data_IF_960979165910
#
_entry.id   IF_960979165910
#
_cell.length_a   1.000
_cell.length_b   1.000
_cell.length_c   1.000
_cell.angle_alpha   90.00
_cell.angle_beta   90.00
_cell.angle_gamma   90.00
#
_symmetry.space_group_name_H-M   'P 1'
#
loop_
_entity.id
_entity.type
_entity.pdbx_description
1 polymer ?
#
# COMPACT_ATOMS: atom_id res chain seq x y z
N UNK A 1 21.99 -28.77 -84.87
CA UNK A 1 21.65 -27.61 -84.45
C UNK A 1 21.02 -27.27 -83.33
N UNK A 2 22.31 -27.18 -81.85
CA UNK A 2 21.95 -27.23 -81.06
C UNK A 2 21.97 -26.08 -80.07
N UNK A 3 20.80 -25.74 -79.48
CA UNK A 3 20.17 -24.40 -78.91
C UNK A 3 20.26 -24.89 -77.26
N UNK A 4 21.80 -23.92 -76.98
CA UNK A 4 22.32 -23.16 -75.76
C UNK A 4 21.20 -22.59 -75.04
N UNK A 5 21.00 -23.02 -73.99
CA UNK A 5 19.80 -22.42 -73.24
C UNK A 5 20.23 -21.69 -72.04
N UNK A 6 20.71 -20.25 -71.87
CA UNK A 6 21.93 -20.06 -70.75
C UNK A 6 20.91 -19.57 -69.34
N UNK A 7 20.85 -20.15 -68.58
CA UNK A 7 20.34 -19.73 -67.16
C UNK A 7 21.28 -18.91 -66.36
N UNK A 8 20.42 -17.97 -66.28
CA UNK A 8 21.30 -16.69 -65.22
C UNK A 8 20.68 -17.32 -63.86
N UNK A 9 21.58 -17.76 -62.66
CA UNK A 9 21.13 -18.15 -61.88
C UNK A 9 21.76 -16.52 -61.16
N UNK A 10 20.30 -15.81 -61.19
CA UNK A 10 20.48 -14.43 -59.89
C UNK A 10 20.93 -14.88 -58.14
N UNK A 11 21.55 -15.34 -57.64
CA UNK A 11 22.13 -15.40 -56.48
C UNK A 11 21.27 -13.74 -55.36
N UNK A 12 20.71 -13.50 -55.51
CA UNK A 12 20.29 -12.56 -54.10
C UNK A 12 21.36 -12.73 -52.79
N UNK A 13 22.05 -11.83 -52.74
CA UNK A 13 22.60 -11.30 -51.34
C UNK A 13 21.96 -10.99 -50.41
N UNK A 14 21.25 -12.08 -49.55
CA UNK A 14 20.48 -11.30 -48.25
C UNK A 14 21.42 -10.91 -47.36
N UNK A 15 21.88 -9.63 -47.40
CA UNK A 15 22.26 -8.96 -46.38
C UNK A 15 21.94 -9.10 -44.71
N UNK A 16 22.17 -9.67 -44.15
CA UNK A 16 21.59 -9.89 -43.02
C UNK A 16 22.89 -8.42 -42.55
N UNK A 17 21.47 -6.98 -41.75
CA UNK A 17 21.66 -6.30 -41.18
C UNK A 17 21.45 -6.78 -39.73
N UNK A 18 22.23 -7.13 -38.82
CA UNK A 18 22.30 -7.24 -37.32
C UNK A 18 22.38 -5.79 -36.99
N UNK A 19 20.99 -4.90 -36.43
CA UNK A 19 21.23 -4.23 -35.54
C UNK A 19 22.37 -4.72 -34.11
N UNK A 20 23.12 -3.86 -34.79
CA UNK A 20 24.12 -3.68 -33.13
C UNK A 20 22.95 -2.94 -32.28
N UNK A 21 22.91 -3.98 -31.26
CA UNK A 21 23.06 -3.28 -29.80
C UNK A 21 23.60 -2.39 -29.00
N UNK A 22 23.42 -0.82 -29.47
CA UNK A 22 24.36 -0.09 -28.70
C UNK A 22 24.03 0.06 -27.29
N UNK A 23 25.54 -0.84 -27.30
CA UNK A 23 25.89 -1.31 -25.63
C UNK A 23 25.97 0.31 -24.82
N UNK A 24 24.92 0.61 -23.69
CA UNK A 24 25.56 2.08 -23.39
C UNK A 24 27.01 2.22 -22.48
N UNK A 25 27.71 3.14 -22.94
CA UNK A 25 28.48 3.53 -22.39
C UNK A 25 28.93 3.07 -20.98
N UNK A 26 30.31 2.50 -20.24
CA UNK A 26 30.66 1.94 -19.37
C UNK A 26 29.71 3.10 -17.87
N UNK A 27 29.81 4.06 -17.81
CA UNK A 27 29.14 4.84 -16.94
C UNK A 27 28.03 4.77 -16.95
N UNK A 28 27.12 5.14 -17.74
CA UNK A 28 25.67 4.82 -17.87
C UNK A 28 25.05 3.14 -17.49
N UNK A 29 25.91 2.28 -18.00
CA UNK A 29 25.99 0.80 -17.64
C UNK A 29 25.92 0.56 -16.56
N UNK A 30 26.66 2.00 -15.45
CA UNK A 30 27.07 1.32 -13.92
C UNK A 30 26.05 1.65 -13.52
N UNK A 31 24.87 3.00 -13.73
CA UNK A 31 23.76 3.26 -13.40
C UNK A 31 22.47 2.41 -13.65
N UNK A 32 22.49 1.65 -15.00
CA UNK A 32 21.67 0.01 -15.08
C UNK A 32 21.54 -0.72 -14.15
N UNK A 33 22.61 -0.84 -13.88
CA UNK A 33 23.51 -1.99 -12.97
C UNK A 33 23.09 -1.79 -11.59
N UNK A 34 22.91 -0.41 -10.95
CA UNK A 34 22.51 -0.19 -9.74
C UNK A 34 21.22 -0.92 -9.28
N UNK A 35 21.41 -1.96 -8.23
CA UNK A 35 20.55 -2.62 -7.32
C UNK A 35 19.27 -2.11 -6.99
N UNK A 36 19.71 -0.53 -6.53
CA UNK A 36 19.22 0.04 -5.60
C UNK A 36 17.94 1.04 -6.14
N UNK A 37 18.45 0.84 -7.74
CA UNK A 37 17.32 1.65 -9.23
C UNK A 37 16.18 0.83 -9.39
N UNK A 38 15.26 1.23 -9.84
CA UNK A 38 14.17 0.95 -10.45
C UNK A 38 13.00 1.52 -10.81
N UNK A 39 13.16 0.85 -12.37
CA UNK A 39 11.64 1.93 -12.79
C UNK A 39 10.48 1.39 -12.86
N UNK A 40 9.28 1.99 -12.73
CA UNK A 40 8.31 1.33 -13.08
C UNK A 40 8.20 1.79 -14.69
N UNK A 41 7.88 0.34 -15.39
CA UNK A 41 7.89 0.75 -16.93
C UNK A 41 5.87 1.14 -16.94
N UNK A 42 5.22 0.69 -16.25
CA UNK A 42 3.73 1.36 -16.46
C UNK A 42 3.77 2.57 -16.60
N UNK A 43 4.18 3.06 -15.46
CA UNK A 43 4.08 4.53 -15.33
C UNK A 43 5.32 5.66 -15.59
N UNK A 44 6.53 4.93 -16.27
CA UNK A 44 7.59 5.76 -15.99
C UNK A 44 8.26 6.41 -14.52
N UNK A 45 7.52 5.80 -13.29
CA UNK A 45 8.28 6.31 -11.73
C UNK A 45 9.58 5.64 -11.71
N UNK A 46 10.58 6.48 -11.34
CA UNK A 46 11.68 6.00 -10.95
C UNK A 46 11.52 6.00 -9.61
N UNK A 47 12.40 4.74 -9.21
CA UNK A 47 12.22 4.51 -7.49
C UNK A 47 13.94 4.32 -7.47
N UNK A 48 14.44 5.13 -5.90
CA UNK A 48 15.66 5.23 -5.85
C UNK A 48 15.86 4.23 -4.51
N UNK A 49 16.60 3.49 -3.82
CA UNK A 49 16.32 2.47 -2.41
C UNK A 49 18.07 2.96 -1.76
N UNK A 50 18.18 3.59 -1.13
CA UNK A 50 19.06 4.12 -0.44
C UNK A 50 19.53 3.32 0.79
N UNK A 51 20.25 2.02 1.14
CA UNK A 51 19.97 1.21 2.27
C UNK A 51 20.96 1.67 3.32
N UNK A 52 20.63 2.09 4.57
CA UNK A 52 21.22 2.74 5.57
C UNK A 52 21.75 1.70 6.61
N UNK A 53 20.85 0.88 6.93
CA UNK A 53 21.63 -0.23 8.05
C UNK A 53 20.43 -1.81 8.12
N UNK A 54 21.20 -3.06 8.36
CA UNK A 54 20.17 -4.06 8.42
C UNK A 54 20.20 -4.17 10.01
N UNK A 55 18.87 -4.30 11.03
CA UNK A 55 18.60 -4.77 12.33
C UNK A 55 17.99 -6.27 12.14
N UNK A 56 18.59 -6.91 13.11
CA UNK A 56 18.12 -8.19 13.61
C UNK A 56 19.25 -9.10 13.89
N UNK A 57 18.95 -10.32 14.75
CA UNK A 57 20.12 -11.22 14.99
C UNK A 57 18.88 -12.59 14.46
N UNK A 58 19.79 -13.48 14.95
CA UNK A 58 19.02 -15.16 14.48
C UNK A 58 18.54 -15.46 13.36
N UNK A 59 18.44 -14.98 12.49
CA UNK A 59 18.06 -15.87 11.13
C UNK A 59 16.66 -14.49 10.97
N UNK A 60 16.42 -13.55 11.38
CA UNK A 60 15.85 -12.47 11.39
C UNK A 60 16.70 -11.40 10.86
N UNK A 61 15.80 -10.23 10.03
CA UNK A 61 17.14 -9.35 9.42
C UNK A 61 15.65 -8.22 8.79
N UNK A 62 16.28 -8.06 9.24
CA UNK A 62 15.23 -5.88 8.89
C UNK A 62 16.04 -4.62 8.34
N UNK A 63 15.61 -4.34 6.70
CA UNK A 63 16.70 -3.72 5.95
C UNK A 63 16.14 -2.18 6.49
N UNK A 64 16.76 -1.08 7.11
CA UNK A 64 16.51 -0.03 7.37
C UNK A 64 16.86 0.59 6.10
N UNK A 65 15.88 1.37 5.18
CA UNK A 65 16.39 1.95 3.88
C UNK A 65 15.89 3.46 3.86
N UNK A 66 16.29 4.71 3.10
CA UNK A 66 15.75 5.39 2.52
C UNK A 66 15.24 5.21 0.97
N UNK A 67 13.47 5.34 0.58
CA UNK A 67 13.09 5.37 -0.64
C UNK A 67 12.71 6.21 -1.31
N UNK A 68 13.16 6.33 -2.51
CA UNK A 68 13.14 7.89 -3.16
C UNK A 68 11.75 6.98 -4.42
N UNK A 69 10.80 7.88 -4.04
CA UNK A 69 10.05 7.78 -5.36
C UNK A 69 9.46 9.06 -6.26
N UNK A 70 10.16 8.93 -7.82
CA UNK A 70 10.12 10.40 -8.47
C UNK A 70 8.67 10.52 -8.94
N UNK A 71 7.68 10.96 -8.07
CA UNK A 71 6.55 11.38 -8.63
C UNK A 71 6.37 13.16 -8.91
N UNK A 72 7.39 13.87 -8.83
CA UNK A 72 7.30 15.03 -9.02
C UNK A 72 6.89 15.67 -7.59
N UNK A 73 6.62 16.98 -7.90
CA UNK A 73 6.19 17.81 -6.61
C UNK A 73 5.05 18.59 -7.36
N UNK A 74 3.78 18.29 -6.67
CA UNK A 74 2.25 19.22 -6.86
C UNK A 74 2.37 20.71 -6.11
N UNK A 75 1.90 21.12 -5.98
CA UNK A 75 1.66 22.38 -5.56
C UNK A 75 0.90 22.55 -3.86
N UNK A 76 0.18 21.30 -4.28
CA UNK A 76 -0.04 21.03 -2.53
C UNK A 76 0.55 19.89 -1.84
N UNK A 77 1.39 19.38 -2.50
CA UNK A 77 2.23 18.56 -1.74
C UNK A 77 3.06 18.90 -0.40
N UNK A 78 3.08 18.24 0.47
CA UNK A 78 3.97 18.71 1.48
C UNK A 78 5.45 17.38 1.90
N UNK A 79 6.39 18.55 2.38
CA UNK A 79 7.18 17.25 2.03
C UNK A 79 7.26 16.79 3.93
N UNK A 80 7.47 15.27 3.52
CA UNK A 80 7.69 14.30 4.72
C UNK A 80 8.93 14.80 5.69
N UNK A 81 9.06 14.01 6.68
CA UNK A 81 9.89 14.53 7.60
C UNK A 81 11.93 14.25 6.96
N UNK A 82 11.51 13.53 5.89
CA UNK A 82 13.37 13.76 5.24
C UNK A 82 12.78 14.76 3.96
N UNK A 83 11.88 15.21 3.69
CA UNK A 83 12.14 15.84 2.23
C UNK A 83 10.75 15.43 1.37
N UNK A 84 10.88 15.94 -0.11
CA UNK A 84 10.15 15.35 -1.22
C UNK A 84 10.07 14.28 -1.49
N UNK A 85 9.05 13.40 -1.65
CA UNK A 85 9.55 12.00 -2.56
C UNK A 85 10.40 11.33 -1.83
N UNK A 86 10.50 11.56 -0.61
CA UNK A 86 11.66 10.57 -0.05
C UNK A 86 10.39 9.58 1.51
N UNK A 87 10.88 8.78 1.41
CA UNK A 87 10.51 7.77 2.51
C UNK A 87 11.34 7.03 3.78
N UNK A 88 11.19 6.82 4.51
CA UNK A 88 12.27 6.60 5.90
C UNK A 88 11.07 4.88 5.84
N UNK A 89 12.00 3.70 5.21
CA UNK A 89 11.58 2.45 5.97
C UNK A 89 11.94 2.01 6.91
N UNK A 90 11.35 1.61 7.76
CA UNK A 90 11.70 0.93 8.88
C UNK A 90 11.53 -0.35 9.42
N UNK A 91 11.19 -1.06 8.57
CA UNK A 91 10.02 -1.85 8.86
C UNK A 91 8.52 -2.28 8.53
N UNK A 92 8.09 -1.04 8.74
CA UNK A 92 6.50 -1.02 8.06
C UNK A 92 5.39 -0.43 8.52
N UNK A 93 4.69 -0.15 7.94
CA UNK A 93 3.51 0.69 8.74
C UNK A 93 1.58 0.01 7.95
N UNK A 94 0.44 0.39 9.11
CA UNK A 94 -0.51 0.20 8.26
C UNK A 94 -1.47 1.60 8.20
N UNK A 95 -1.41 1.78 6.87
CA UNK A 95 -2.60 2.95 6.25
C UNK A 95 -3.54 2.74 6.05
N UNK A 96 -4.51 3.44 5.88
CA UNK A 96 -5.89 3.68 5.73
C UNK A 96 -6.33 4.45 4.30
N UNK A 97 -7.14 3.85 3.49
CA UNK A 97 -7.51 5.09 2.74
C UNK A 97 -8.99 5.20 2.69
N UNK A 98 -9.36 6.31 3.22
CA UNK A 98 -10.74 6.35 3.42
C UNK A 98 -11.76 6.66 2.33
N UNK A 99 -12.65 5.72 2.52
CA UNK A 99 -13.94 5.57 1.50
C UNK A 99 -14.84 6.11 1.74
N UNK A 100 -16.29 6.24 1.32
CA UNK A 100 -17.33 7.03 1.88
C UNK A 100 -17.59 8.19 2.34
N UNK A 101 -16.51 8.66 2.89
CA UNK A 101 -15.92 10.14 3.78
C UNK A 101 -15.64 10.08 4.96
N UNK A 102 -16.12 9.05 5.67
CA UNK A 102 -15.92 8.48 7.31
C UNK A 102 -14.91 7.58 7.81
N UNK A 103 -14.12 7.53 8.67
CA UNK A 103 -13.49 6.12 9.14
C UNK A 103 -14.88 5.48 9.31
N UNK A 104 -14.47 3.58 8.65
CA UNK A 104 -15.52 3.00 9.17
C UNK A 104 -15.94 2.30 10.62
N UNK A 105 -14.70 2.80 11.39
CA UNK A 105 -15.19 2.87 12.90
C UNK A 105 -16.03 4.08 13.79
N UNK A 106 -16.33 4.59 12.68
CA UNK A 106 -17.42 6.14 13.63
C UNK A 106 -18.42 5.22 13.83
N UNK A 107 -18.42 6.16 15.12
CA UNK A 107 -20.10 5.77 15.65
C UNK A 107 -21.16 6.35 14.93
N UNK A 108 -22.35 4.99 14.60
CA UNK A 108 -23.87 5.37 13.97
C UNK A 108 -23.60 5.90 12.63
N UNK A 109 -22.50 6.16 11.95
CA UNK A 109 -22.51 6.34 10.58
C UNK A 109 -21.50 5.83 10.05
N UNK A 110 -20.48 5.48 10.27
CA UNK A 110 -19.53 4.42 9.63
C UNK A 110 -20.00 3.32 9.30
N UNK A 111 -18.82 2.42 8.56
CA UNK A 111 -19.15 1.33 7.98
C UNK A 111 -19.43 0.29 8.82
N UNK A 112 -18.67 -0.01 9.66
CA UNK A 112 -18.81 -1.10 10.70
C UNK A 112 -20.13 -1.14 11.57
N UNK A 113 -21.14 0.27 11.53
CA UNK A 113 -22.21 0.37 12.46
C UNK A 113 -23.27 -0.30 11.33
N UNK A 114 -23.40 0.13 10.24
CA UNK A 114 -24.17 -0.20 9.20
C UNK A 114 -24.33 -1.82 9.18
N UNK A 115 -22.65 -2.60 9.02
CA UNK A 115 -22.80 -4.11 9.13
C UNK A 115 -23.69 -4.30 10.59
N UNK A 116 -22.94 -3.95 11.22
CA UNK A 116 -23.95 -4.56 12.99
C UNK A 116 -25.51 -4.30 12.63
N UNK A 117 -25.91 -3.25 11.69
CA UNK A 117 -27.51 -2.98 11.64
C UNK A 117 -28.48 -3.59 10.72
N UNK A 118 -27.24 -4.48 10.05
CA UNK A 118 -28.00 -4.85 8.15
C UNK A 118 -29.15 -5.62 8.03
N UNK A 119 -29.23 -6.15 9.28
CA UNK A 119 -30.40 -7.14 9.64
C UNK A 119 -31.77 -6.81 10.19
N UNK A 120 -31.63 -5.80 10.56
CA UNK A 120 -32.64 -4.87 10.90
C UNK A 120 -33.23 -3.42 10.55
N UNK A 121 -32.40 -3.08 9.11
CA UNK A 121 -33.28 -1.58 8.85
C UNK A 121 -33.33 -2.82 7.06
N UNK A 122 -34.37 -2.16 6.46
CA UNK A 122 -34.66 -2.86 5.19
C UNK A 122 -33.69 -1.92 4.03
N UNK A 123 -33.25 -2.96 2.79
CA UNK A 123 -32.09 -2.45 2.02
C UNK A 123 -32.86 -1.31 1.44
N UNK A 124 -33.94 -0.51 1.39
CA UNK A 124 -34.76 0.17 0.42
C UNK A 124 -34.05 1.39 1.45
N UNK A 125 -34.73 1.84 2.74
CA UNK A 125 -34.41 2.41 3.70
C UNK A 125 -32.43 2.64 4.16
N UNK A 126 -31.71 1.53 3.88
CA UNK A 126 -30.54 2.16 4.28
C UNK A 126 -29.87 2.71 2.69
N UNK A 127 -30.32 2.10 1.53
CA UNK A 127 -29.71 3.04 0.37
C UNK A 127 -30.11 4.00 -0.03
N UNK A 128 -31.65 4.52 0.64
CA UNK A 128 -31.60 5.78 0.77
C UNK A 128 -30.82 6.98 2.08
N UNK A 129 -30.54 6.34 2.89
CA UNK A 129 -29.35 6.66 3.84
C UNK A 129 -28.02 6.94 2.91
N UNK A 130 -27.74 6.28 2.69
CA UNK A 130 -26.62 5.93 2.21
C UNK A 130 -26.40 6.95 0.77
N UNK A 131 -26.78 6.96 -0.04
CA UNK A 131 -27.57 8.53 -0.96
C UNK A 131 -28.09 9.30 -0.42
N UNK A 132 -28.17 9.73 0.58
CA UNK A 132 -28.00 10.96 1.33
C UNK A 132 -26.79 11.61 1.67
N UNK A 133 -25.68 10.40 2.14
CA UNK A 133 -24.81 10.72 2.92
C UNK A 133 -25.13 10.60 4.32
N UNK A 134 -26.05 9.96 5.13
CA UNK A 134 -26.54 9.92 5.90
C UNK A 134 -25.56 8.84 6.57
N UNK A 135 -24.93 8.04 6.10
CA UNK A 135 -24.47 6.68 6.30
C UNK A 135 -23.21 6.65 5.64
N UNK A 136 -22.16 5.88 6.12
CA UNK A 136 -20.90 5.36 5.27
C UNK A 136 -21.67 3.95 4.65
N UNK A 137 -21.29 3.52 3.20
CA UNK A 137 -21.32 2.35 3.12
C UNK A 137 -20.44 1.56 2.45
N UNK A 138 -19.79 2.16 2.09
CA UNK A 138 -18.15 2.10 1.82
C UNK A 138 -17.16 1.51 2.61
N UNK A 139 -16.40 0.25 2.65
CA UNK A 139 -15.35 0.12 3.68
C UNK A 139 -14.10 1.21 3.19
N UNK A 140 -13.71 1.37 4.00
CA UNK A 140 -12.35 1.83 3.65
C UNK A 140 -11.39 0.64 2.98
N UNK A 141 -10.22 1.39 2.61
CA UNK A 141 -8.89 0.18 2.21
C UNK A 141 -7.53 0.45 3.43
N UNK A 142 -7.55 -0.56 4.06
CA UNK A 142 -6.44 -0.15 4.88
C UNK A 142 -5.26 -1.25 3.93
N UNK A 143 -4.16 -0.88 4.23
CA UNK A 143 -2.56 -1.53 3.58
C UNK A 143 -1.65 -1.70 4.19
N UNK A 144 -1.31 -3.10 4.86
CA UNK A 144 -0.18 -3.84 5.76
C UNK A 144 0.93 -3.59 4.88
N UNK A 145 1.92 -3.04 5.08
CA UNK A 145 3.37 -2.85 4.83
C UNK A 145 4.22 -3.93 6.08
N UNK A 146 5.14 -4.80 5.22
CA UNK A 146 6.01 -5.35 6.65
C UNK A 146 7.12 -6.29 5.59
N UNK A 147 8.30 -5.47 6.16
CA UNK A 147 9.48 -6.62 6.10
C UNK A 147 9.30 -6.71 4.57
N UNK A 148 8.89 -5.22 3.68
CA UNK A 148 9.24 -5.34 2.20
C UNK A 148 7.67 -5.94 1.22
N UNK A 149 7.26 -6.47 2.06
CA UNK A 149 5.91 -6.92 1.76
C UNK A 149 4.52 -6.29 2.52
N UNK A 150 3.60 -6.09 1.21
CA UNK A 150 2.59 -5.61 1.45
C UNK A 150 0.50 -6.17 1.44
N UNK A 151 0.16 -5.98 2.11
CA UNK A 151 -1.42 -7.06 1.66
C UNK A 151 -2.47 -5.85 2.19
N UNK A 152 -3.39 -5.85 1.41
CA UNK A 152 -4.50 -4.82 1.26
C UNK A 152 -5.81 -5.58 2.05
N UNK A 153 -6.44 -5.17 2.81
CA UNK A 153 -7.38 -6.09 3.64
C UNK A 153 -8.71 -4.20 3.70
N UNK A 154 -10.01 -5.05 3.94
CA UNK A 154 -10.73 -4.25 4.75
C UNK A 154 -11.38 -4.56 6.18
N UNK A 155 -12.27 -3.71 6.44
CA UNK A 155 -12.78 -4.43 7.83
C UNK A 155 -14.21 -5.72 7.60
N UNK A 156 -14.35 -6.28 8.35
CA UNK A 156 -15.70 -7.34 7.99
C UNK A 156 -16.16 -7.37 9.77
N UNK A 157 -17.16 -7.97 10.33
CA UNK A 157 -17.43 -8.57 11.90
C UNK A 157 -17.11 -9.99 11.39
N UNK A 158 -16.51 -10.61 12.45
CA UNK A 158 -16.18 -12.15 13.27
C UNK A 158 -18.17 -12.21 13.40
N UNK A 159 -17.98 -13.83 13.85
CA UNK A 159 -19.06 -14.60 14.43
C UNK A 159 -19.13 -13.78 16.07
N UNK A 160 -18.64 -13.15 16.63
CA UNK A 160 -18.72 -12.72 17.85
C UNK A 160 -18.25 -11.18 17.76
N UNK A 161 -19.06 -10.81 16.83
CA UNK A 161 -19.39 -9.43 16.25
C UNK A 161 -18.15 -8.47 16.97
N UNK A 162 -16.87 -8.79 16.61
CA UNK A 162 -15.84 -8.29 16.77
C UNK A 162 -15.02 -7.63 15.02
N UNK A 163 -14.65 -6.74 14.97
CA UNK A 163 -13.67 -6.27 13.97
C UNK A 163 -12.80 -7.31 13.78
N UNK A 164 -12.78 -7.72 12.30
CA UNK A 164 -11.82 -8.69 11.89
C UNK A 164 -11.12 -8.04 10.32
N UNK A 165 -10.06 -8.43 10.16
CA UNK A 165 -9.23 -7.58 8.76
C UNK A 165 -10.19 -8.98 7.28
N UNK A 166 -10.54 -8.19 6.46
CA UNK A 166 -10.64 -9.27 5.41
C UNK A 166 -9.52 -9.00 4.37
N UNK A 167 -8.92 -9.84 3.68
CA UNK A 167 -7.68 -9.61 2.86
C UNK A 167 -8.29 -9.75 1.35
N UNK A 168 -7.88 -8.69 0.89
CA UNK A 168 -8.21 -8.34 -0.88
C UNK A 168 -8.10 -9.35 -1.74
N UNK A 169 -6.80 -9.88 -1.26
CA UNK A 169 -5.71 -10.72 -2.33
C UNK A 169 -5.52 -12.14 -1.33
N UNK A 170 -5.33 -12.93 -1.83
CA UNK A 170 -5.15 -14.44 -1.71
C UNK A 170 -3.57 -14.60 -0.56
N UNK A 171 -3.61 -14.55 0.29
CA UNK A 171 -2.42 -14.19 1.41
C UNK A 171 -2.46 -15.65 1.99
N UNK A 172 -1.35 -15.83 2.83
CA UNK A 172 -0.99 -16.85 4.42
C UNK A 172 -0.75 -15.55 5.28
N UNK A 173 -0.64 -14.39 5.10
CA UNK A 173 -0.88 -13.56 6.34
C UNK A 173 -1.66 -13.72 6.82
N UNK A 174 -1.64 -13.71 8.17
CA UNK A 174 -2.58 -13.68 9.34
C UNK A 174 -2.52 -11.95 9.56
N UNK A 175 -3.50 -11.05 9.61
CA UNK A 175 -4.11 -9.95 10.02
C UNK A 175 -4.84 -9.68 11.44
N UNK A 176 -4.83 -9.25 12.65
CA UNK A 176 -5.69 -9.37 13.78
C UNK A 176 -5.99 -7.38 13.88
N UNK A 177 -6.92 -7.14 14.61
CA UNK A 177 -7.12 -5.84 14.83
C UNK A 177 -7.35 -5.87 16.35
N UNK A 178 -6.45 -4.85 16.58
CA UNK A 178 -6.36 -4.82 18.57
C UNK A 178 -7.47 -3.51 18.70
N UNK A 179 -8.68 -4.07 19.19
CA UNK A 179 -9.58 -2.70 19.35
C UNK A 179 -10.05 -3.19 20.87
N UNK A 180 -10.52 -1.77 21.49
CA UNK A 180 -11.06 -1.61 22.36
C UNK A 180 -12.75 -1.10 22.07
N UNK A 181 -13.30 -2.14 22.61
CA UNK A 181 -15.07 -2.11 22.65
C UNK A 181 -14.82 -1.98 20.83
N UNK A 182 -16.30 -1.65 20.66
CA UNK A 182 -16.65 -1.92 19.06
C UNK A 182 -16.80 -1.53 18.23
N UNK A 183 -16.06 0.11 18.71
CA UNK A 183 -15.57 1.53 17.61
C UNK A 183 -14.57 1.75 17.78
N UNK A 184 -13.44 1.34 18.44
CA UNK A 184 -11.82 1.74 18.24
C UNK A 184 -10.80 0.91 17.56
N UNK A 185 -9.95 1.29 17.04
CA UNK A 185 -9.12 0.72 16.43
C UNK A 185 -7.87 1.07 17.69
N UNK A 186 -7.26 -0.03 18.51
CA UNK A 186 -6.13 0.76 19.45
C UNK A 186 -4.49 0.23 18.31
N UNK A 187 -4.79 -0.62 17.46
CA UNK A 187 -3.73 -1.56 16.45
C UNK A 187 -3.55 -2.55 15.57
N UNK A 188 -2.86 -3.06 15.34
CA UNK A 188 -2.79 -4.32 14.30
C UNK A 188 -1.75 -4.55 14.62
N UNK A 189 -1.90 -6.57 14.80
CA UNK A 189 -1.10 -7.41 14.22
C UNK A 189 -1.12 -8.19 13.32
N UNK A 190 0.27 -8.15 12.34
CA UNK A 190 0.45 -8.76 11.38
C UNK A 190 1.36 -9.86 11.62
N UNK A 191 0.98 -10.69 11.31
CA UNK A 191 2.07 -11.96 11.08
C UNK A 191 2.33 -13.14 9.63
N UNK A 192 3.61 -12.98 9.82
CA UNK A 192 3.90 -13.31 8.23
C UNK A 192 3.94 -15.12 8.32
N UNK A 193 4.02 -15.55 6.83
CA UNK A 193 4.30 -16.74 6.17
C UNK A 193 5.22 -17.76 7.42
N UNK A 194 6.09 -17.02 7.96
CA UNK A 194 7.71 -17.72 8.49
C UNK A 194 6.74 -17.96 10.04
N UNK A 195 5.48 -16.88 10.50
CA UNK A 195 5.35 -16.67 11.63
C UNK A 195 6.28 -15.22 12.55
N UNK A 196 6.55 -14.59 12.19
CA UNK A 196 7.43 -13.20 12.46
C UNK A 196 5.75 -11.96 12.56
N UNK A 197 5.65 -11.82 13.58
CA UNK A 197 4.85 -10.85 14.66
C UNK A 197 5.57 -9.48 14.06
N UNK A 198 4.37 -8.29 13.44
CA UNK A 198 4.62 -7.09 13.64
C UNK A 198 3.47 -6.09 14.50
N UNK A 199 4.01 -5.65 15.21
CA UNK A 199 2.82 -4.57 15.64
C UNK A 199 3.00 -3.80 15.75
N UNK A 200 1.73 -3.01 15.48
CA UNK A 200 1.33 -1.52 14.73
C UNK A 200 0.64 -0.76 16.03
N UNK A 201 0.88 0.03 17.03
CA UNK A 201 0.06 0.95 17.88
C UNK A 201 0.69 2.24 17.85
N UNK A 202 1.63 3.14 17.62
CA UNK A 202 1.91 4.28 17.21
C UNK A 202 0.72 4.71 15.91
N UNK A 203 0.25 6.04 16.65
CA UNK A 203 -0.94 6.66 15.66
C UNK A 203 -0.42 7.45 15.06
N UNK A 204 -0.73 7.33 13.86
CA UNK A 204 -0.84 8.92 13.07
C UNK A 204 -2.38 9.28 12.80
N UNK A 205 -2.93 10.72 13.50
CA UNK A 205 -4.18 10.72 12.78
C UNK A 205 -4.11 12.39 11.89
N UNK A 206 -5.50 11.75 11.32
CA UNK A 206 -5.95 12.95 10.18
C UNK A 206 -6.94 13.68 10.67
N UNK A 207 -6.81 14.76 9.97
CA UNK A 207 -8.33 15.30 9.84
C UNK A 207 -8.68 16.52 8.36
N UNK A 208 -9.70 16.11 8.25
CA UNK A 208 -10.35 16.48 6.72
C UNK A 208 -10.81 18.24 7.70
N UNK A 209 -10.58 18.85 6.94
CA UNK A 209 -11.44 20.42 7.31
C UNK A 209 -11.96 20.48 6.07
N UNK A 210 -13.44 20.92 5.79
CA UNK A 210 -14.05 21.77 5.23
C UNK A 210 -13.89 22.92 5.37
N UNK A 211 -13.68 23.98 4.20
CA UNK A 211 -14.35 25.01 4.65
C UNK A 211 -15.10 25.39 4.46
N UNK A 212 -16.38 25.92 5.24
CA UNK A 212 -17.63 26.36 5.26
C UNK A 212 -18.36 26.74 4.38
N UNK A 213 -17.70 27.15 2.93
CA UNK A 213 -18.75 27.36 1.82
C UNK A 213 -19.07 26.09 1.09
N UNK A 214 -17.70 25.11 1.26
CA UNK A 214 -18.42 23.95 1.06
C UNK A 214 -19.82 23.03 1.61
N UNK A 215 -20.91 22.88 0.92
CA UNK A 215 -22.17 22.17 1.23
C UNK A 215 -22.36 21.35 2.34
N UNK A 216 -22.68 21.55 2.89
CA UNK A 216 -22.80 20.53 4.60
C UNK A 216 -23.25 19.81 3.94
N UNK A 217 -22.70 18.40 3.86
CA UNK A 217 -22.70 16.87 3.94
C UNK A 217 -22.69 16.48 5.22
N UNK A 218 -24.16 16.76 5.74
CA UNK A 218 -24.75 16.15 6.80
C UNK A 218 -23.83 15.99 7.76
N UNK A 219 -22.76 16.44 8.52
CA UNK A 219 -21.97 15.92 9.33
C UNK A 219 -20.79 15.03 9.35
N UNK A 220 -21.03 14.34 8.30
CA UNK A 220 -20.13 13.31 7.94
C UNK A 220 -18.35 13.55 7.75
N UNK A 221 -18.10 14.63 7.45
CA UNK A 221 -16.94 15.68 7.28
C UNK A 221 -16.48 16.17 8.58
N UNK A 222 -15.23 16.69 8.90
CA UNK A 222 -14.72 17.41 9.96
C UNK A 222 -14.17 16.16 10.91
N UNK A 223 -14.36 15.29 10.81
CA UNK A 223 -13.90 14.30 12.26
C UNK A 223 -12.34 13.68 12.17
N UNK A 224 -11.34 14.01 13.31
CA UNK A 224 -10.16 13.54 13.34
C UNK A 224 -10.10 11.78 12.73
N UNK A 225 -9.65 11.08 12.48
CA UNK A 225 -9.36 9.64 12.49
C UNK A 225 -7.95 9.42 12.21
N UNK A 226 -7.58 7.88 12.87
CA UNK A 226 -6.23 7.43 12.65
C UNK A 226 -5.57 6.78 11.08
N UNK A 227 -5.12 7.83 10.43
CA UNK A 227 -4.94 7.39 9.31
C UNK A 227 -3.66 6.58 8.95
N UNK A 228 -2.93 6.20 10.27
CA UNK A 228 -1.53 5.62 10.07
C UNK A 228 -1.13 4.79 10.99
N UNK A 229 -0.80 3.63 11.40
CA UNK A 229 -0.35 2.64 12.71
C UNK A 229 1.37 2.41 12.05
N UNK A 230 1.92 3.37 13.00
CA UNK A 230 3.53 2.54 12.76
C UNK A 230 4.09 1.62 13.83
N UNK A 231 5.41 0.85 13.18
CA UNK A 231 5.49 -0.27 13.86
C UNK A 231 6.22 0.22 15.14
N UNK A 232 5.38 -0.48 16.21
CA UNK A 232 5.71 -0.58 17.88
C UNK A 232 6.81 -1.42 18.07
N UNK A 233 6.71 -2.63 17.63
CA UNK A 233 7.64 -3.89 17.38
C UNK A 233 7.42 -5.10 16.92
N UNK A 234 8.56 -5.55 16.75
CA UNK A 234 8.39 -6.76 16.31
C UNK A 234 9.15 -8.13 17.04
N UNK A 235 8.18 -9.49 16.19
CA UNK A 235 8.25 -10.34 17.75
C UNK A 235 8.96 -11.41 16.46
N UNK A 236 10.11 -11.83 16.25
CA UNK A 236 10.81 -12.77 15.25
C UNK A 236 10.26 -14.08 15.66
N UNK A 237 10.48 -15.16 14.59
CA UNK A 237 10.45 -16.35 15.74
C UNK A 237 11.73 -16.89 16.02
N UNK A 238 12.31 -16.30 15.33
CA UNK A 238 14.05 -16.73 15.96
C UNK A 238 14.64 -15.29 16.08
N UNK A 239 15.30 -15.07 17.00
CA UNK A 239 16.01 -13.95 17.27
C UNK A 239 15.33 -13.12 18.64
N UNK A 240 15.61 -11.82 18.72
CA UNK A 240 15.46 -11.14 19.53
C UNK A 240 14.36 -9.81 19.39
N UNK A 241 13.22 -9.77 20.29
CA UNK A 241 12.37 -9.09 19.63
C UNK A 241 13.13 -7.57 19.58
N UNK A 242 12.36 -6.81 18.35
CA UNK A 242 12.80 -5.09 18.19
C UNK A 242 11.97 -4.37 18.10
N UNK A 243 12.40 -3.26 19.21
CA UNK A 243 11.06 -2.33 20.01
C UNK A 243 11.56 -1.00 19.54
N UNK A 244 10.92 -0.47 18.83
CA UNK A 244 10.58 1.09 18.76
C UNK A 244 9.69 2.22 19.77
N UNK A 245 10.76 2.97 20.20
CA UNK A 245 10.57 3.84 21.16
C UNK A 245 10.08 5.17 20.34
#
# INVERSE_FOLDING_TARGET
>A
MKKMCFLWFFMGFVTITSAQDIAPGQQAQGYLDDKNTTVDYATGIFHYKVPLYTLGDGGFSLPVSLDYTAKGVKTEDRPGLIGYNWTLNTGGVVTRTIRGGIADETSFYGYLYYLRQSDAVPLTEDAKRVNRHQRDGESDIFTAVFNGQSVHFMLGLDAANRICALPLERTNVRIECEQNGLYTIDGWTVTDEEGNRYIYRQKEWSADIVKEEAVSFNGLRDKSYVSSWYLSRIEPVNGSPLVYH
#
